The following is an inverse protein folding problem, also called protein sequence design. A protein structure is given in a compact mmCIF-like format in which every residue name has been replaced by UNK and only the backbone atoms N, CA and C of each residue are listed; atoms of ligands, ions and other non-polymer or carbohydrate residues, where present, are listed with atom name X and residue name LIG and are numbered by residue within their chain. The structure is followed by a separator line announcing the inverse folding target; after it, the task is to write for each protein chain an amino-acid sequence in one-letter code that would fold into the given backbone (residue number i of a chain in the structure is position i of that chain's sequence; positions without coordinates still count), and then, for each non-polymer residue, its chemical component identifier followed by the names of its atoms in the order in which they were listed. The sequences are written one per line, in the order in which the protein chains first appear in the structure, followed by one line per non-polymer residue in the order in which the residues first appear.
data_IF_969595557568
#
_entry.id   IF_969595557568
#
_cell.length_a   1.000
_cell.length_b   1.000
_cell.length_c   1.000
_cell.angle_alpha   90.00
_cell.angle_beta   90.00
_cell.angle_gamma   90.00
#
_symmetry.space_group_name_H-M   'P 1'
#
loop_
_entity.id
_entity.type
_entity.pdbx_description
1 polymer ?
#
# COMPACT_ATOMS: atom_id res chain seq x y z
N UNK A 1 -6.85 -13.21 -25.63
CA UNK A 1 -5.99 -13.76 -24.32
C UNK A 1 -5.12 -12.64 -23.44
N UNK A 2 -5.47 -11.99 -22.18
CA UNK A 2 -4.79 -11.14 -21.98
C UNK A 2 -3.37 -12.06 -21.27
N UNK A 3 -2.12 -11.71 -21.66
CA UNK A 3 -1.08 -12.20 -21.11
C UNK A 3 -0.78 -12.29 -19.30
N UNK A 4 -1.20 -13.75 -18.97
CA UNK A 4 -0.48 -14.14 -17.39
C UNK A 4 0.63 -13.25 -16.67
N UNK A 5 -0.08 -12.18 -16.33
CA UNK A 5 0.57 -10.86 -15.49
C UNK A 5 0.53 -11.76 -14.36
N UNK A 6 2.05 -12.46 -13.75
CA UNK A 6 2.09 -12.75 -12.49
C UNK A 6 1.70 -11.65 -11.42
N UNK A 7 0.60 -12.45 -10.56
CA UNK A 7 -0.31 -11.70 -9.24
C UNK A 7 1.05 -11.38 -8.43
N UNK A 8 0.65 -10.11 -8.00
CA UNK A 8 1.14 -9.21 -6.73
C UNK A 8 1.08 -10.16 -5.82
N UNK A 9 1.77 -10.57 -5.04
CA UNK A 9 1.45 -11.31 -3.45
C UNK A 9 1.08 -10.31 -2.26
N UNK A 10 0.04 -9.88 -1.61
CA UNK A 10 -0.23 -9.29 -0.29
C UNK A 10 -0.42 -10.54 0.25
N UNK A 11 0.13 -10.34 1.66
CA UNK A 11 -0.51 -11.17 2.71
C UNK A 11 -1.78 -10.30 3.25
N UNK A 12 -2.97 -11.14 3.98
CA UNK A 12 -3.80 -11.23 4.55
C UNK A 12 -4.47 -11.86 5.54
N UNK A 13 -4.74 -11.07 6.68
CA UNK A 13 -5.48 -11.74 7.75
C UNK A 13 -6.41 -12.77 7.12
N UNK A 14 -6.16 -14.11 7.62
CA UNK A 14 -6.99 -15.32 7.05
C UNK A 14 -8.19 -15.57 7.35
N UNK A 15 -9.08 -15.03 8.39
CA UNK A 15 -10.33 -15.18 8.42
C UNK A 15 -11.22 -14.19 7.58
N UNK A 16 -10.20 -13.05 6.93
CA UNK A 16 -10.71 -12.39 6.16
C UNK A 16 -11.16 -13.05 4.70
N UNK A 17 -10.43 -13.77 4.23
CA UNK A 17 -10.36 -15.04 3.17
C UNK A 17 -11.07 -15.54 3.07
N UNK A 18 -11.80 -15.87 4.31
CA UNK A 18 -12.99 -17.08 4.47
C UNK A 18 -12.59 -18.41 4.90
N UNK A 19 -11.66 -18.13 5.76
CA UNK A 19 -11.00 -19.65 6.58
C UNK A 19 -11.36 -19.47 8.05
N UNK A 20 -11.88 -20.43 8.42
CA UNK A 20 -12.33 -20.77 9.68
C UNK A 20 -11.38 -20.79 10.49
N UNK A 21 -10.61 -19.64 11.28
CA UNK A 21 -9.67 -19.31 12.33
C UNK A 21 -9.91 -18.59 13.43
N UNK A 22 -11.28 -18.42 13.32
CA UNK A 22 -11.46 -17.44 14.36
C UNK A 22 -12.06 -18.37 15.90
N UNK A 23 -11.87 -17.88 17.01
CA UNK A 23 -11.95 -18.67 18.09
C UNK A 23 -13.23 -18.99 18.24
N UNK A 24 -14.35 -18.84 17.45
CA UNK A 24 -15.48 -19.63 17.33
C UNK A 24 -15.81 -20.37 16.24
N UNK A 25 -14.84 -20.78 16.07
CA UNK A 25 -14.77 -21.86 14.59
C UNK A 25 -14.80 -21.24 12.96
N UNK A 26 -15.49 -19.59 13.40
CA UNK A 26 -15.95 -18.98 12.13
C UNK A 26 -15.46 -18.58 11.58
N UNK A 27 -15.53 -17.57 10.53
CA UNK A 27 -14.25 -16.62 9.71
C UNK A 27 -15.50 -15.36 9.69
N UNK A 28 -14.42 -14.24 8.63
CA UNK A 28 -15.19 -13.09 9.09
C UNK A 28 -14.84 -12.81 7.08
N UNK A 29 -15.17 -13.58 6.56
CA UNK A 29 -14.94 -12.87 5.30
C UNK A 29 -15.56 -11.96 4.87
N UNK A 30 -14.50 -10.91 4.04
CA UNK A 30 -14.95 -9.76 3.50
C UNK A 30 -15.10 -9.69 1.65
N UNK A 31 -16.00 -9.58 1.30
CA UNK A 31 -16.17 -9.84 -0.43
C UNK A 31 -15.27 -9.00 -1.23
N UNK A 32 -14.85 -7.76 -0.79
CA UNK A 32 -14.04 -7.05 -1.33
C UNK A 32 -12.47 -7.66 -1.73
N UNK A 33 -12.45 -8.15 -0.39
CA UNK A 33 -10.98 -8.77 -0.30
C UNK A 33 -10.63 -10.15 -0.90
N UNK A 34 -11.70 -10.96 -0.83
CA UNK A 34 -11.94 -12.05 -1.06
C UNK A 34 -12.48 -12.62 -2.77
N UNK A 35 -13.03 -11.59 -3.45
CA UNK A 35 -13.89 -12.19 -4.82
C UNK A 35 -12.93 -10.82 -5.44
N UNK A 36 -12.70 -9.68 -5.21
CA UNK A 36 -12.78 -8.34 -6.26
C UNK A 36 -11.03 -8.77 -6.15
N UNK A 37 -10.01 -8.34 -4.75
CA UNK A 37 -8.93 -7.88 -4.58
C UNK A 37 -8.31 -9.22 -4.99
N UNK A 38 -8.84 -10.54 -4.61
CA UNK A 38 -8.12 -11.59 -5.04
C UNK A 38 -8.43 -12.10 -6.42
N UNK A 39 -9.04 -11.62 -7.14
CA UNK A 39 -8.74 -11.45 -9.39
C UNK A 39 -7.12 -11.10 -9.40
N UNK A 40 -6.79 -10.10 -8.56
CA UNK A 40 -5.66 -8.84 -8.70
C UNK A 40 -4.55 -9.36 -8.22
N UNK A 41 -4.32 -9.80 -6.91
CA UNK A 41 -3.37 -10.35 -6.08
C UNK A 41 -3.63 -11.94 -5.82
N UNK A 42 -2.22 -12.17 -5.41
CA UNK A 42 -1.94 -13.65 -4.57
C UNK A 42 -2.15 -13.38 -3.37
N UNK A 43 -2.79 -14.42 -2.50
CA UNK A 43 -3.15 -14.17 -0.92
C UNK A 43 -1.37 -15.02 -0.25
N UNK A 44 -1.34 -14.59 0.39
CA UNK A 44 -0.75 -15.26 1.47
C UNK A 44 -1.34 -14.68 3.18
N UNK A 45 -2.16 -15.70 3.48
CA UNK A 45 -3.03 -16.17 4.80
C UNK A 45 -2.60 -16.07 5.56
N UNK A 46 -2.09 -15.50 6.89
CA UNK A 46 -1.89 -15.66 8.02
C UNK A 46 -2.42 -15.49 9.81
N UNK A 47 -2.81 -16.70 9.98
CA UNK A 47 -3.76 -16.61 11.21
C UNK A 47 -2.58 -16.60 12.64
N UNK A 48 -2.26 -15.36 13.47
CA UNK A 48 -1.32 -15.06 14.45
C UNK A 48 -1.69 -16.03 15.30
N UNK A 49 -3.17 -16.15 15.60
CA UNK A 49 -3.42 -17.30 17.00
C UNK A 49 -3.14 -19.09 16.46
N UNK A 50 -4.32 -19.01 15.44
CA UNK A 50 -3.79 -20.39 15.00
C UNK A 50 -2.71 -21.23 14.59
N UNK A 51 -1.69 -20.16 13.84
CA UNK A 51 -0.24 -20.63 13.44
C UNK A 51 0.63 -20.73 14.59
N UNK A 52 0.46 -19.97 15.58
CA UNK A 52 1.11 -19.66 17.13
C UNK A 52 0.49 -21.37 17.77
N UNK A 53 -0.37 -21.64 17.95
CA UNK A 53 -0.96 -22.83 18.40
C UNK A 53 -2.06 -23.01 19.14
N UNK A 54 -2.93 -22.05 19.00
CA UNK A 54 -3.96 -21.95 19.80
C UNK A 54 -5.03 -22.54 19.46
N UNK A 55 -5.78 -23.57 19.96
CA UNK A 55 -6.62 -24.66 19.47
C UNK A 55 -8.25 -23.42 18.84
N UNK A 56 -9.24 -24.33 17.64
CA UNK A 56 -10.49 -24.39 17.50
C UNK A 56 -11.44 -25.02 18.13
N UNK A 57 -12.30 -24.86 18.25
CA UNK A 57 -12.87 -23.08 19.41
C UNK A 57 -11.67 -23.47 20.58
N UNK A 58 -11.37 -21.74 20.74
CA UNK A 58 -10.25 -21.35 21.86
C UNK A 58 -11.07 -19.75 22.74
N UNK A 59 -11.25 -19.95 23.95
CA UNK A 59 -11.36 -18.83 24.27
C UNK A 59 -10.56 -17.74 23.43
N UNK A 60 -11.42 -16.77 23.76
CA UNK A 60 -11.23 -15.38 23.53
C UNK A 60 -9.89 -14.27 23.87
N UNK A 61 -8.84 -13.81 23.41
CA UNK A 61 -7.83 -13.42 24.27
C UNK A 61 -7.52 -11.55 24.24
N UNK A 62 -6.95 -10.68 24.88
CA UNK A 62 -7.38 -9.59 24.86
C UNK A 62 -5.83 -8.88 25.17
N UNK A 63 -5.51 -7.52 24.92
CA UNK A 63 -4.78 -6.78 25.18
C UNK A 63 -4.74 -6.19 26.99
N UNK A 64 -3.66 -6.68 28.09
CA UNK A 64 -4.20 -5.74 28.68
C UNK A 64 -2.58 -5.16 29.37
N UNK A 65 -2.81 -4.36 30.61
CA UNK A 65 -1.60 -3.67 31.40
C UNK A 65 -1.13 -2.39 30.74
N UNK A 66 -0.05 -2.20 30.56
CA UNK A 66 0.85 -0.80 30.46
C UNK A 66 0.00 -1.11 28.91
N UNK A 67 -0.32 0.17 28.24
CA UNK A 67 -0.30 0.75 27.00
C UNK A 67 0.88 0.81 26.13
N UNK A 68 2.65 1.02 26.69
CA UNK A 68 3.63 0.65 26.03
C UNK A 68 4.06 -0.57 26.08
N UNK A 69 3.90 -1.60 26.94
CA UNK A 69 4.20 -2.65 26.75
C UNK A 69 2.93 -3.60 27.28
N UNK A 70 1.75 -3.74 26.42
CA UNK A 70 0.71 -4.84 26.69
C UNK A 70 0.61 -5.96 26.80
N UNK A 71 0.19 -7.12 27.35
CA UNK A 71 0.30 -8.20 27.83
C UNK A 71 -0.92 -8.55 26.75
N UNK A 72 -0.75 -10.04 26.44
CA UNK A 72 -1.76 -10.61 25.44
C UNK A 72 -2.65 -12.16 26.39
N UNK A 73 -3.43 -11.80 27.13
CA UNK A 73 -3.95 -12.50 27.93
C UNK A 73 -5.02 -13.34 27.79
N UNK A 74 -5.76 -14.38 28.23
CA UNK A 74 -6.89 -14.76 27.70
C UNK A 74 -7.97 -14.17 28.36
N UNK A 75 -9.08 -14.00 28.12
CA UNK A 75 -10.21 -12.84 28.80
C UNK A 75 -10.77 -14.06 30.32
N UNK A 76 -11.12 -15.39 30.15
CA UNK A 76 -11.47 -15.84 31.06
C UNK A 76 -10.08 -16.11 32.42
N UNK A 77 -9.57 -17.27 31.88
CA UNK A 77 -8.78 -17.44 32.89
C UNK A 77 -7.52 -17.20 32.47
N UNK A 78 -7.02 -15.74 32.43
CA UNK A 78 -5.87 -15.17 32.60
C UNK A 78 -4.54 -15.00 32.14
N UNK A 79 -4.74 -16.56 31.54
CA UNK A 79 -3.20 -17.15 30.60
C UNK A 79 -2.23 -15.89 29.89
N UNK A 80 -1.36 -16.05 29.87
CA UNK A 80 -0.60 -14.84 29.58
C UNK A 80 0.22 -15.09 28.09
N UNK A 81 -0.20 -15.44 27.04
CA UNK A 81 0.52 -15.78 26.10
C UNK A 81 2.18 -14.44 25.24
N UNK A 82 1.95 -13.29 26.00
CA UNK A 82 2.92 -12.44 25.43
C UNK A 82 3.86 -12.77 25.03
N UNK A 83 4.92 -13.30 25.49
CA UNK A 83 6.25 -13.77 25.11
C UNK A 83 6.27 -14.62 24.04
N UNK A 84 5.28 -15.50 24.14
CA UNK A 84 5.10 -16.71 22.97
C UNK A 84 4.91 -16.29 21.95
N UNK A 85 3.66 -15.18 22.09
CA UNK A 85 3.35 -14.63 20.73
C UNK A 85 4.36 -13.78 20.17
N UNK A 86 5.53 -13.44 21.01
CA UNK A 86 6.28 -11.98 20.11
C UNK A 86 6.73 -12.84 19.47
N UNK A 87 7.50 -14.14 20.12
CA UNK A 87 8.56 -15.11 19.83
C UNK A 87 8.34 -15.56 18.41
N UNK A 88 6.74 -16.08 18.62
CA UNK A 88 6.57 -16.82 17.18
C UNK A 88 6.15 -15.35 15.99
N UNK A 89 5.97 -14.47 16.60
CA UNK A 89 5.44 -13.19 15.39
C UNK A 89 7.14 -12.69 15.16
N UNK A 90 7.97 -12.52 15.64
CA UNK A 90 8.92 -12.20 15.14
C UNK A 90 9.84 -13.24 13.87
N UNK A 91 9.62 -14.62 14.22
CA UNK A 91 10.06 -16.02 13.51
C UNK A 91 9.14 -15.73 12.25
N UNK A 92 7.94 -15.53 12.30
CA UNK A 92 7.17 -15.99 11.55
C UNK A 92 7.33 -14.57 10.42
N UNK A 93 6.92 -13.37 10.89
CA UNK A 93 7.70 -11.88 9.77
C UNK A 93 8.87 -12.40 9.15
N UNK A 94 10.01 -13.12 9.58
CA UNK A 94 11.35 -13.18 8.92
C UNK A 94 11.15 -14.44 7.25
N UNK A 95 10.24 -15.50 8.11
CA UNK A 95 9.85 -16.46 6.91
C UNK A 95 8.63 -15.24 6.25
N UNK A 96 7.99 -14.89 6.58
CA UNK A 96 7.12 -14.00 5.36
C UNK A 96 8.03 -12.84 4.78
N UNK A 97 9.21 -12.64 4.78
CA UNK A 97 10.17 -11.89 4.33
C UNK A 97 10.67 -12.58 2.72
N UNK A 98 10.18 -14.29 2.97
CA UNK A 98 10.68 -14.64 1.61
C UNK A 98 9.71 -15.27 0.70
N UNK A 99 8.63 -14.38 1.09
CA UNK A 99 7.35 -14.28 0.06
C UNK A 99 7.15 -13.34 -0.59
N UNK A 100 8.27 -12.50 -0.49
CA UNK A 100 8.49 -11.01 -1.39
C UNK A 100 6.77 -10.26 -1.55
N UNK A 101 6.22 -10.41 -0.35
CA UNK A 101 4.77 -9.14 0.18
C UNK A 101 5.28 -8.03 -0.23
N UNK A 102 4.32 -7.32 -1.11
CA UNK A 102 4.00 -6.17 -1.63
C UNK A 102 2.97 -5.27 -0.54
N UNK A 103 2.55 -5.92 0.58
CA UNK A 103 1.28 -5.06 1.08
C UNK A 103 0.90 -6.27 1.59
N UNK A 104 0.25 -5.84 2.76
CA UNK A 104 -0.49 -6.58 4.04
C UNK A 104 -1.87 -5.75 4.37
N UNK A 105 -3.25 -6.69 4.51
CA UNK A 105 -3.94 -6.40 5.22
C UNK A 105 -4.76 -7.01 5.99
N UNK A 106 -4.86 -6.69 7.52
CA UNK A 106 -5.06 -7.19 9.18
C UNK A 106 -6.11 -7.18 8.78
N UNK A 107 -6.78 -7.67 9.84
CA UNK A 107 -7.91 -7.68 10.62
C UNK A 107 -8.07 -6.90 11.82
N UNK A 108 -8.81 -5.59 11.47
CA UNK A 108 -8.68 -4.78 12.68
C UNK A 108 -9.65 -5.04 13.94
N UNK A 109 -9.10 -4.72 15.13
CA UNK A 109 -9.33 -4.73 16.23
C UNK A 109 -9.04 -6.01 16.97
N UNK A 110 -8.09 -6.43 16.12
CA UNK A 110 -7.61 -7.94 17.22
C UNK A 110 -6.16 -7.88 17.71
N UNK A 111 -6.55 -8.70 18.85
CA UNK A 111 -5.73 -8.15 20.28
C UNK A 111 -4.12 -8.82 19.20
N UNK A 112 -4.03 -9.84 18.25
CA UNK A 112 -2.83 -10.40 17.83
C UNK A 112 -3.02 -9.37 16.55
N UNK A 113 -3.89 -9.27 15.44
CA UNK A 113 -3.59 -8.21 14.09
C UNK A 113 -3.93 -7.19 14.19
N UNK A 114 -4.72 -6.67 14.89
CA UNK A 114 -5.15 -5.00 14.77
C UNK A 114 -3.73 -4.06 14.63
N UNK A 115 -3.85 -3.42 13.22
CA UNK A 115 -3.25 -1.92 13.53
C UNK A 115 -3.48 -0.91 14.04
N UNK A 116 -4.42 -0.40 14.26
CA UNK A 116 -4.73 0.89 15.23
C UNK A 116 -6.00 0.44 16.10
N UNK A 117 -6.03 1.17 17.13
CA UNK A 117 -7.41 1.02 17.96
C UNK A 117 -8.26 -0.43 18.50
N UNK A 118 -7.04 -1.43 18.58
CA UNK A 118 -6.62 -2.52 19.72
C UNK A 118 -7.31 -2.06 21.17
N UNK A 119 -7.95 -2.45 21.60
CA UNK A 119 -8.40 -2.16 22.88
C UNK A 119 -7.64 -2.57 23.98
N UNK A 120 -6.78 -1.85 25.04
CA UNK A 120 -6.18 -2.65 26.19
C UNK A 120 -6.58 -1.87 27.19
N UNK A 121 -7.16 -3.30 27.90
CA UNK A 121 -8.27 -3.21 29.28
C UNK A 121 -6.49 -2.90 30.58
N UNK A 122 -7.33 -2.07 31.12
CA UNK A 122 -6.36 -1.98 32.61
C UNK A 122 -6.59 -3.38 33.52
N UNK A 123 -5.72 -3.51 34.67
CA UNK A 123 -5.93 -4.21 35.65
C UNK A 123 -7.19 -4.69 36.37
N UNK A 124 -8.02 -3.58 36.49
CA UNK A 124 -9.61 -3.66 36.50
C UNK A 124 -10.77 -3.87 35.43
N UNK A 125 -9.93 -4.40 34.23
CA UNK A 125 -11.01 -5.05 33.13
C UNK A 125 -11.72 -3.99 32.99
N UNK A 126 -11.25 -2.77 32.75
CA UNK A 126 -12.18 -1.82 32.14
C UNK A 126 -11.22 -1.42 30.91
N UNK A 127 -11.90 -0.96 29.55
CA UNK A 127 -11.38 -0.68 28.33
C UNK A 127 -10.48 0.71 28.52
N UNK A 128 -8.97 0.66 28.35
CA UNK A 128 -8.38 2.12 28.50
C UNK A 128 -7.73 2.43 27.31
N UNK A 129 -6.85 2.60 27.33
CA UNK A 129 -5.92 3.35 25.64
C UNK A 129 -6.00 2.26 24.68
N UNK A 130 -5.86 2.77 23.51
CA UNK A 130 -5.65 1.87 22.31
C UNK A 130 -3.95 1.26 21.85
N UNK A 131 -4.07 0.30 21.35
CA UNK A 131 -2.64 0.23 20.73
C UNK A 131 -3.04 -0.77 18.85
N UNK A 132 -2.39 -1.60 19.25
CA UNK A 132 -1.95 -2.36 18.08
C UNK A 132 -1.68 -3.84 18.21
N UNK A 133 -2.19 -4.99 17.82
CA UNK A 133 -1.55 -6.38 17.94
C UNK A 133 0.03 -6.72 17.96
N UNK A 134 -0.17 -7.64 18.80
CA UNK A 134 1.36 -7.92 18.73
C UNK A 134 1.89 -8.46 17.54
N UNK A 135 1.26 -9.21 16.47
CA UNK A 135 1.70 -9.44 15.02
C UNK A 135 1.47 -8.43 14.45
N UNK A 136 1.22 -7.48 14.46
CA UNK A 136 1.01 -6.01 13.62
C UNK A 136 2.21 -5.27 13.77
N UNK A 137 2.19 -5.52 15.05
CA UNK A 137 3.29 -4.45 15.55
C UNK A 137 4.47 -5.02 15.46
N UNK A 138 4.90 -6.24 15.63
CA UNK A 138 6.13 -6.90 14.75
C UNK A 138 6.22 -6.78 13.48
N UNK A 139 5.25 -6.98 12.47
CA UNK A 139 5.56 -6.57 10.80
C UNK A 139 5.91 -5.45 10.28
N UNK A 140 5.12 -4.38 11.23
CA UNK A 140 5.79 -2.93 10.43
C UNK A 140 6.98 -2.54 11.22
N UNK A 141 7.15 -2.92 12.43
CA UNK A 141 8.26 -2.86 13.04
C UNK A 141 9.52 -3.20 12.32
N UNK A 142 9.42 -4.37 11.57
CA UNK A 142 10.89 -5.50 10.54
C UNK A 142 10.42 -5.10 9.34
N UNK A 143 9.20 -4.82 8.70
CA UNK A 143 8.55 -4.32 7.37
C UNK A 143 8.51 -2.20 7.21
N UNK A 144 9.10 -1.41 7.91
CA UNK A 144 8.64 -0.63 7.85
C UNK A 144 8.00 0.29 6.30
N UNK A 145 8.55 -0.49 5.13
CA UNK A 145 8.44 0.31 3.87
C UNK A 145 7.59 -0.56 3.19
N UNK A 146 6.96 -1.78 3.72
CA UNK A 146 5.71 -2.43 3.26
C UNK A 146 4.44 -2.11 3.31
N UNK A 147 3.37 -1.40 2.94
CA UNK A 147 2.59 -1.00 2.86
C UNK A 147 1.22 -2.09 3.61
N UNK A 148 0.42 -1.32 4.49
CA UNK A 148 -0.21 -1.98 5.07
C UNK A 148 -1.59 -0.89 5.50
N UNK A 149 -3.10 -1.99 5.62
CA UNK A 149 -3.93 -1.09 5.55
C UNK A 149 -4.81 -2.51 6.43
N UNK A 150 -6.26 -1.95 6.86
CA UNK A 150 -6.93 -3.11 7.95
C UNK A 150 -8.26 -3.06 7.10
N UNK A 151 -9.20 -4.04 7.42
CA UNK A 151 -10.37 -4.10 7.13
C UNK A 151 -11.38 -3.28 6.57
N UNK A 152 -11.57 -2.48 8.03
CA UNK A 152 -12.33 -1.15 8.31
C UNK A 152 -11.74 -0.35 6.85
N UNK A 153 -10.79 0.15 7.27
CA UNK A 153 -10.21 0.98 6.31
C UNK A 153 -10.13 1.18 4.51
N UNK A 154 -10.23 -0.24 4.77
CA UNK A 154 -10.03 -0.62 2.80
C UNK A 154 -11.35 -0.62 2.49
N UNK A 155 -12.73 -0.43 3.41
CA UNK A 155 -13.84 0.19 2.81
C UNK A 155 -14.23 1.59 2.64
N UNK A 156 -13.18 2.04 3.11
CA UNK A 156 -13.34 3.68 2.51
C UNK A 156 -12.62 3.86 1.13
N UNK A 157 -13.02 4.78 -0.27
CA UNK A 157 -12.46 4.38 -1.36
C UNK A 157 -11.16 5.08 -1.49
N UNK A 158 -11.02 5.78 -0.62
CA UNK A 158 -9.69 7.02 -0.69
C UNK A 158 -8.80 6.66 0.24
N UNK A 159 -9.06 5.64 1.24
CA UNK A 159 -7.68 4.59 1.81
C UNK A 159 -7.12 3.52 0.97
N UNK A 160 -8.16 3.11 0.17
CA UNK A 160 -7.97 1.96 -0.48
C UNK A 160 -7.58 2.19 -1.86
N UNK A 161 -7.85 2.98 -2.67
CA UNK A 161 -6.82 3.51 -3.68
C UNK A 161 -5.26 4.06 -2.85
N UNK A 162 -5.43 4.85 -1.75
CA UNK A 162 -4.01 5.07 -1.07
C UNK A 162 -3.15 3.89 -1.12
N UNK A 163 -3.87 2.66 -0.51
CA UNK A 163 -2.96 1.48 -0.34
C UNK A 163 -2.75 0.72 -1.42
N UNK A 164 -3.02 0.81 -2.80
CA UNK A 164 -3.48 0.04 -4.19
C UNK A 164 -2.34 0.50 -4.58
N UNK A 165 -1.87 1.89 -4.58
CA UNK A 165 -1.14 3.23 -5.03
C UNK A 165 0.46 2.53 -4.39
N UNK A 166 0.05 2.18 -3.42
CA UNK A 166 1.51 1.87 -2.38
C UNK A 166 2.06 0.40 -2.53
N UNK A 167 1.05 -0.73 -2.89
CA UNK A 167 1.53 -2.05 -3.15
C UNK A 167 2.31 -2.03 -4.53
N UNK A 168 1.51 -1.19 -5.77
CA UNK A 168 2.27 -1.06 -6.69
C UNK A 168 3.43 -0.23 -6.71
N UNK A 169 3.21 0.58 -6.33
CA UNK A 169 4.94 1.58 -5.97
C UNK A 169 6.27 -0.06 -5.62
N UNK A 170 5.72 -0.35 -4.43
CA UNK A 170 6.26 -1.30 -3.59
C UNK A 170 7.03 -2.76 -4.51
N UNK A 171 5.50 -3.10 -5.40
CA UNK A 171 5.89 -3.89 -6.23
C UNK A 171 7.25 -3.68 -7.42
N UNK A 172 6.87 -2.38 -7.91
CA UNK A 172 7.95 -1.98 -9.02
C UNK A 172 9.49 -1.89 -8.36
N UNK A 173 9.52 -1.53 -6.88
CA UNK A 173 10.51 -1.98 -6.75
C UNK A 173 11.49 -2.82 -6.65
N UNK A 174 10.19 -3.61 -5.76
CA UNK A 174 10.51 -5.74 -6.14
C UNK A 174 10.92 -5.69 -7.08
N UNK A 175 10.82 -5.42 -8.46
CA UNK A 175 10.75 -6.25 -10.02
C UNK A 175 12.15 -5.39 -10.39
N UNK A 176 12.17 -4.02 -9.45
CA UNK A 176 13.74 -3.70 -9.80
C UNK A 176 14.94 -4.31 -9.23
N UNK A 177 14.66 -4.79 -7.99
CA UNK A 177 15.23 -5.42 -7.10
C UNK A 177 15.87 -7.39 -8.35
N UNK A 178 14.59 -7.52 -8.22
CA UNK A 178 14.74 -9.09 -9.23
C UNK A 178 15.43 -8.91 -10.09
N UNK A 179 15.37 -7.66 -11.55
CA UNK A 179 16.19 -7.29 -12.72
C UNK A 179 17.47 -7.32 -12.39
N UNK A 180 18.45 -7.37 -10.83
CA UNK A 180 19.53 -7.04 -10.67
C UNK A 180 19.99 -6.18 -9.99
N UNK A 181 19.10 -4.85 -10.22
CA UNK A 181 19.45 -3.30 -9.32
C UNK A 181 20.04 -2.29 -9.87
N UNK A 182 20.47 -2.62 -11.06
CA UNK A 182 21.58 -1.69 -11.26
C UNK A 182 21.50 -0.66 -11.26
N UNK A 183 22.23 0.43 -11.34
CA UNK A 183 22.21 2.14 -11.55
C UNK A 183 21.09 2.69 -12.60
N UNK A 184 21.34 1.86 -13.83
CA UNK A 184 20.90 2.36 -15.46
C UNK A 184 19.54 2.30 -15.13
N UNK A 185 19.16 0.67 -14.43
CA UNK A 185 17.38 0.80 -14.27
C UNK A 185 16.77 1.43 -12.95
N UNK A 186 17.87 1.93 -11.50
CA UNK A 186 17.21 2.47 -10.52
C UNK A 186 17.12 4.09 -11.35
N UNK A 187 17.41 4.54 -12.30
CA UNK A 187 17.29 6.16 -13.22
C UNK A 187 16.42 5.38 -14.09
N UNK A 188 16.20 4.48 -14.47
CA UNK A 188 14.59 4.36 -15.72
C UNK A 188 13.63 3.98 -14.59
N UNK A 189 13.55 3.43 -13.44
CA UNK A 189 12.35 3.21 -12.49
C UNK A 189 12.19 4.89 -11.80
N UNK A 190 12.91 5.45 -11.60
CA UNK A 190 12.70 6.92 -10.80
C UNK A 190 11.81 7.66 -12.25
N UNK A 191 12.26 7.71 -13.28
CA UNK A 191 11.69 8.44 -14.27
C UNK A 191 10.43 7.93 -15.09
N UNK A 192 9.96 6.57 -14.92
CA UNK A 192 8.84 5.65 -15.00
C UNK A 192 8.14 6.57 -13.68
N UNK A 193 8.39 6.77 -12.06
CA UNK A 193 7.88 6.67 -11.13
C UNK A 193 7.52 8.25 -10.74
N UNK A 194 8.29 9.17 -12.02
CA UNK A 194 8.27 10.72 -11.71
C UNK A 194 6.95 11.59 -10.97
N UNK A 195 6.14 11.13 -12.09
CA UNK A 195 4.45 11.77 -11.99
C UNK A 195 3.74 11.18 -10.82
N UNK A 196 3.86 10.19 -10.23
CA UNK A 196 3.34 9.17 -9.25
C UNK A 196 4.10 10.06 -7.80
N UNK A 197 5.07 10.03 -7.97
CA UNK A 197 5.78 10.76 -6.78
C UNK A 197 5.72 11.88 -6.77
N UNK A 198 5.40 13.17 -7.93
CA UNK A 198 4.93 14.03 -7.64
C UNK A 198 3.71 14.21 -6.77
N UNK A 199 2.59 13.23 -7.22
CA UNK A 199 0.97 13.24 -7.05
C UNK A 199 1.54 12.95 -5.53
N UNK A 200 2.08 12.42 -4.92
CA UNK A 200 2.43 11.68 -3.46
C UNK A 200 2.75 13.08 -2.70
N UNK A 201 3.93 13.40 -3.06
CA UNK A 201 4.96 14.55 -2.47
C UNK A 201 5.77 15.25 -3.71
N UNK A 202 5.69 16.56 -3.93
CA UNK A 202 6.89 17.32 -4.08
C UNK A 202 7.81 17.20 -3.33
N UNK A 203 8.12 17.48 -2.68
CA UNK A 203 9.16 17.43 -1.47
C UNK A 203 9.95 15.82 -1.64
N UNK A 204 9.41 14.98 -1.97
CA UNK A 204 9.69 13.83 -2.00
C UNK A 204 10.41 13.77 -3.29
N UNK A 205 9.65 14.20 -4.39
CA UNK A 205 9.95 14.20 -5.83
C UNK A 205 11.58 14.88 -6.13
N UNK A 206 11.59 16.27 -5.40
CA UNK A 206 12.82 16.47 -5.48
C UNK A 206 13.74 16.09 -5.24
N UNK A 207 13.89 15.50 -3.23
CA UNK A 207 15.02 14.91 -3.33
C UNK A 207 15.26 13.51 -3.61
N UNK A 208 14.18 12.66 -4.01
CA UNK A 208 14.61 11.90 -4.96
C UNK A 208 15.28 11.55 -6.31
N UNK A 209 14.70 13.04 -6.48
CA UNK A 209 15.78 13.62 -8.07
C UNK A 209 16.84 13.44 -7.92
N UNK A 210 17.25 14.49 -6.96
CA UNK A 210 18.86 14.41 -6.09
C UNK A 210 19.98 13.55 -6.14
N UNK A 211 18.72 12.20 -4.93
CA UNK A 211 19.74 11.11 -4.67
C UNK A 211 19.71 10.11 -5.84
N UNK A 212 19.04 10.51 -6.86
CA UNK A 212 19.09 9.91 -8.06
C UNK A 212 20.56 10.55 -8.81
N UNK A 213 20.10 11.79 -8.87
CA UNK A 213 21.55 12.34 -9.86
C UNK A 213 23.18 12.16 -9.29
N UNK A 214 23.32 12.34 -7.98
CA UNK A 214 24.03 11.70 -7.40
C UNK A 214 24.30 10.47 -7.05
N UNK A 215 23.57 9.53 -7.52
CA UNK A 215 23.97 8.13 -7.19
C UNK A 215 24.43 7.12 -7.82
N UNK A 216 25.51 7.68 -8.64
CA UNK A 216 26.85 6.90 -9.55
C UNK A 216 27.70 6.75 -8.79
N UNK A 217 27.97 8.08 -7.64
CA UNK A 217 29.32 7.65 -6.35
C UNK A 217 28.63 7.29 -5.54
N UNK A 218 27.86 6.76 -5.14
CA UNK A 218 27.36 5.80 -3.47
C UNK A 218 27.12 4.38 -4.01
N UNK A 219 27.66 4.01 -3.08
CA UNK A 219 27.71 2.49 -2.88
C UNK A 219 25.78 2.23 -3.08
N UNK A 220 26.10 0.99 -4.22
CA UNK A 220 24.36 0.32 -4.60
C UNK A 220 23.76 0.20 -3.51
N UNK A 221 24.10 -0.38 -1.93
CA UNK A 221 23.36 -0.77 -0.97
C UNK A 221 22.98 0.13 -0.37
N UNK A 222 23.71 1.57 -0.01
CA UNK A 222 23.40 2.69 0.68
C UNK A 222 22.07 3.45 -0.46
N UNK A 223 22.55 3.37 -1.67
CA UNK A 223 21.58 4.07 -2.50
C UNK A 223 20.01 2.93 -2.03
N UNK A 224 20.15 2.48 -2.61
CA UNK A 224 18.93 1.29 -2.63
C UNK A 224 18.16 1.55 -1.03
N UNK A 225 18.86 1.27 -0.14
CA UNK A 225 18.16 1.42 1.22
C UNK A 225 17.61 3.04 1.19
N UNK A 226 18.25 4.08 0.77
CA UNK A 226 17.86 5.14 0.65
C UNK A 226 17.02 5.30 0.02
N UNK A 227 16.74 5.23 -1.31
CA UNK A 227 15.90 5.30 -2.52
C UNK A 227 14.63 4.82 -2.05
N UNK A 228 14.66 3.54 -1.36
CA UNK A 228 13.74 2.61 -1.12
C UNK A 228 12.52 3.37 0.17
N UNK A 229 13.64 3.89 1.10
CA UNK A 229 12.96 4.85 2.31
C UNK A 229 12.15 6.11 1.71
N UNK A 230 13.26 6.96 1.24
CA UNK A 230 12.34 8.32 0.33
C UNK A 230 10.85 7.75 -0.35
N UNK A 231 11.15 6.77 -1.43
CA UNK A 231 9.86 6.34 -2.22
C UNK A 231 8.55 5.89 -1.50
N UNK A 232 8.99 5.21 -0.17
CA UNK A 232 7.55 4.43 0.01
C UNK A 232 7.49 5.66 1.12
N UNK A 233 8.45 6.75 2.16
CA UNK A 233 7.68 8.01 3.02
C UNK A 233 6.90 8.86 1.98
N UNK A 234 7.03 9.00 0.59
CA UNK A 234 6.35 9.74 -0.52
C UNK A 234 5.32 8.96 -0.79
N UNK A 235 5.29 7.18 -0.80
CA UNK A 235 3.93 6.86 -1.32
C UNK A 235 2.77 6.84 0.20
N UNK A 236 3.09 7.35 1.63
CA UNK A 236 2.71 7.05 2.70
C UNK A 236 1.60 8.52 3.05
N UNK A 237 2.03 9.49 2.22
CA UNK A 237 1.70 10.84 1.73
C UNK A 237 -0.03 10.34 0.84
N UNK A 238 -1.21 10.92 0.90
CA UNK A 238 -1.99 10.72 0.43
C UNK A 238 -1.68 11.47 -1.34
N UNK A 239 -2.00 11.26 -1.75
CA UNK A 239 -2.26 12.36 -3.21
C UNK A 239 -3.35 12.51 -3.32
N UNK A 240 -4.01 14.20 -3.23
CA UNK A 240 -4.90 15.19 -2.86
C UNK A 240 -5.30 15.60 -4.42
N UNK A 241 -6.83 15.68 -4.57
CA UNK A 241 -7.05 16.45 -6.03
C UNK A 241 -6.22 17.48 -6.03
N UNK A 242 -5.85 18.56 -5.30
CA UNK A 242 -4.70 19.56 -5.66
C UNK A 242 -3.49 19.02 -5.86
N UNK A 243 -2.93 18.29 -5.33
CA UNK A 243 -1.82 17.50 -5.98
C UNK A 243 -2.04 16.52 -6.99
N UNK A 244 -2.80 16.15 -7.36
CA UNK A 244 -2.94 15.75 -9.06
C UNK A 244 -3.54 16.93 -9.61
N UNK A 245 -4.13 18.21 -9.60
CA UNK A 245 -3.78 19.25 -10.11
C UNK A 245 -2.29 19.63 -10.76
N UNK A 246 -2.07 19.58 -9.76
CA UNK A 246 -0.23 20.19 -9.87
C UNK A 246 0.41 19.08 -10.74
N UNK A 247 0.28 17.69 -10.99
CA UNK A 247 1.11 17.10 -12.00
C UNK A 247 0.29 17.10 -13.21
N UNK A 248 -0.82 17.36 -13.41
CA UNK A 248 -1.74 17.69 -14.66
C UNK A 248 -1.18 18.65 -15.42
N UNK A 249 -0.95 19.99 -14.68
CA UNK A 249 -0.66 21.28 -14.86
C UNK A 249 0.60 21.26 -15.36
N UNK A 250 1.17 20.37 -14.94
CA UNK A 250 2.86 19.86 -15.27
C UNK A 250 3.09 18.96 -16.44
N UNK A 251 2.22 17.80 -17.09
CA UNK A 251 1.95 16.84 -18.17
C UNK A 251 1.91 18.12 -18.95
N UNK A 252 0.81 19.11 -18.78
CA UNK A 252 0.09 19.99 -19.59
C UNK A 252 1.77 21.09 -19.87
N UNK A 253 2.19 21.49 -19.31
CA UNK A 253 3.92 22.27 -19.52
C UNK A 253 4.38 21.53 -20.60
N UNK A 254 4.50 20.20 -20.90
CA UNK A 254 6.20 19.52 -21.57
C UNK A 254 5.31 19.86 -22.98
N UNK A 255 3.69 20.34 -23.63
CA UNK A 255 3.39 20.41 -24.70
C UNK A 255 3.19 21.73 -25.31
N UNK A 256 4.02 22.71 -24.69
CA UNK A 256 4.18 23.90 -24.92
C UNK A 256 4.45 24.38 -26.33
N UNK A 257 5.08 23.45 -26.84
CA UNK A 257 5.22 23.79 -28.68
C UNK A 257 4.53 22.96 -29.36
N UNK A 258 3.99 22.32 -28.86
CA UNK A 258 2.66 21.25 -29.88
C UNK A 258 1.03 21.80 -29.20
N UNK A 259 0.64 21.95 -28.02
CA UNK A 259 -0.65 22.37 -28.24
C UNK A 259 -0.80 23.81 -29.28
N UNK A 260 -2.21 24.03 -29.69
CA UNK A 260 -3.11 24.84 -30.45
C UNK A 260 -3.43 25.77 -28.96
N UNK A 261 -3.87 27.11 -28.81
CA UNK A 261 -4.21 27.97 -27.77
C UNK A 261 -5.78 27.14 -27.73
N UNK A 262 -6.64 26.42 -28.34
CA UNK A 262 -7.65 25.96 -27.97
C UNK A 262 -7.79 24.60 -27.28
N UNK A 263 -7.00 24.09 -27.81
CA UNK A 263 -6.29 22.88 -27.08
C UNK A 263 -5.83 22.82 -25.54
N UNK A 264 -5.09 23.47 -25.59
CA UNK A 264 -4.40 24.65 -24.21
C UNK A 264 -5.77 24.63 -23.42
N UNK A 265 -6.72 25.49 -23.70
CA UNK A 265 -7.85 25.49 -23.17
C UNK A 265 -8.82 24.69 -22.62
N UNK A 266 -9.06 23.75 -23.71
CA UNK A 266 -10.16 22.76 -23.26
C UNK A 266 -9.53 21.59 -22.23
N UNK A 267 -7.81 21.34 -22.19
CA UNK A 267 -7.42 20.71 -21.48
C UNK A 267 -7.74 21.68 -19.74
N UNK A 268 -7.09 22.66 -19.55
CA UNK A 268 -7.42 23.72 -18.48
C UNK A 268 -8.60 23.64 -17.95
N UNK A 269 -9.70 23.60 -18.82
CA UNK A 269 -11.08 23.89 -18.29
C UNK A 269 -11.52 22.30 -17.81
N UNK A 270 -11.16 21.18 -18.37
CA UNK A 270 -11.01 19.84 -17.69
C UNK A 270 -10.79 19.53 -16.74
N UNK A 271 -9.06 20.24 -16.31
CA UNK A 271 -8.63 19.90 -14.85
C UNK A 271 -9.40 21.18 -14.20
N UNK A 272 -9.60 22.05 -14.65
CA UNK A 272 -10.32 23.38 -13.53
C UNK A 272 -11.86 22.27 -13.02
N UNK A 273 -12.61 21.49 -13.95
CA UNK A 273 -13.98 21.15 -13.66
C UNK A 273 -13.46 19.76 -12.37
N UNK A 274 -12.36 19.29 -12.78
CA UNK A 274 -11.52 18.14 -11.90
C UNK A 274 -11.09 18.81 -10.54
N UNK A 275 -10.76 19.93 -10.48
CA UNK A 275 -10.20 20.65 -9.48
C UNK A 275 -12.10 20.62 -8.64
N UNK A 276 -12.72 21.35 -9.35
CA UNK A 276 -13.75 21.60 -8.34
C UNK A 276 -14.77 20.13 -8.20
N UNK A 277 -14.42 18.87 -8.40
CA UNK A 277 -15.13 17.82 -7.94
C UNK A 277 -15.85 17.25 -9.03
N UNK A 278 -16.25 18.57 -10.03
CA UNK A 278 -17.48 17.90 -11.52
C UNK A 278 -16.94 16.34 -11.95
N UNK A 279 -15.76 16.17 -12.18
CA UNK A 279 -15.19 14.92 -12.93
C UNK A 279 -14.16 13.98 -12.40
N UNK A 280 -14.18 12.68 -12.56
CA UNK A 280 -13.34 12.25 -11.72
C UNK A 280 -12.04 12.40 -12.32
N UNK A 281 -10.63 12.04 -11.83
CA UNK A 281 -9.43 11.83 -11.98
C UNK A 281 -9.03 11.40 -13.98
N UNK A 282 -9.59 10.29 -13.99
CA UNK A 282 -9.74 9.59 -15.16
C UNK A 282 -10.28 10.49 -16.45
N UNK A 283 -10.71 11.52 -16.24
CA UNK A 283 -11.56 12.33 -17.37
C UNK A 283 -10.05 13.38 -17.63
N UNK A 284 -9.09 13.71 -16.83
CA UNK A 284 -8.16 15.10 -17.40
C UNK A 284 -6.70 13.86 -17.65
N UNK A 285 -6.98 12.61 -16.95
CA UNK A 285 -5.88 12.00 -17.50
C UNK A 285 -6.09 11.06 -18.86
N UNK A 286 -7.13 10.59 -19.95
CA UNK A 286 -7.42 10.45 -20.83
C UNK A 286 -7.38 11.60 -21.99
N UNK A 287 -7.61 12.83 -21.60
CA UNK A 287 -7.28 13.85 -22.41
C UNK A 287 -5.84 14.07 -23.03
N UNK A 288 -5.21 14.22 -21.44
CA UNK A 288 -3.70 14.20 -21.38
C UNK A 288 -2.94 12.92 -22.38
N UNK A 289 -4.06 12.06 -22.16
CA UNK A 289 -3.07 10.46 -23.02
C UNK A 289 -3.52 10.80 -24.69
N UNK A 290 -4.91 11.55 -24.83
CA UNK A 290 -5.20 11.62 -25.87
C UNK A 290 -4.12 12.21 -26.59
N UNK A 291 -3.29 13.20 -26.19
CA UNK A 291 -2.47 14.75 -27.02
C UNK A 291 -0.81 13.78 -26.76
N UNK A 292 -1.14 13.24 -25.73
CA UNK A 292 0.24 11.95 -25.20
C UNK A 292 0.91 11.28 -26.51
N UNK A 293 -0.35 10.56 -27.09
CA UNK A 293 -0.13 9.92 -28.16
C UNK A 293 -0.60 10.44 -29.67
N UNK A 294 -1.55 11.66 -29.96
CA UNK A 294 -1.14 12.43 -31.11
C UNK A 294 0.19 13.35 -31.66
N UNK A 295 0.86 13.70 -30.28
CA UNK A 295 1.93 14.50 -30.48
C UNK A 295 3.48 13.20 -30.19
N UNK A 296 3.00 12.13 -30.17
CA UNK A 296 4.33 11.44 -29.73
C UNK A 296 5.57 11.96 -28.93
N UNK A 297 4.60 11.74 -27.45
CA UNK A 297 5.65 11.99 -26.26
C UNK A 297 6.01 11.15 -25.62
N UNK A 298 7.60 10.72 -25.96
CA UNK A 298 8.28 9.16 -25.29
C UNK A 298 8.23 9.41 -23.96
N UNK A 299 8.57 10.68 -23.17
CA UNK A 299 9.13 10.89 -21.73
C UNK A 299 7.40 10.26 -20.93
N UNK A 300 6.47 11.27 -21.45
CA UNK A 300 5.25 11.20 -20.88
C UNK A 300 4.37 9.70 -21.02
N UNK A 301 4.60 8.94 -22.20
CA UNK A 301 4.05 7.56 -22.76
C UNK A 301 4.50 7.08 -21.52
N UNK A 302 6.01 6.84 -21.25
CA UNK A 302 6.44 5.92 -20.02
C UNK A 302 5.65 6.74 -18.85
N UNK A 303 5.26 7.23 -18.11
CA UNK A 303 4.97 7.80 -16.78
C UNK A 303 3.99 6.62 -16.70
N UNK A 304 3.78 5.77 -15.23
CA UNK A 304 2.98 5.24 -14.60
C UNK A 304 1.54 5.60 -14.29
N UNK A 305 2.41 7.11 -13.71
CA UNK A 305 0.72 8.02 -13.49
C UNK A 305 -0.08 8.21 -14.47
N UNK A 306 0.46 8.54 -15.87
CA UNK A 306 -0.47 8.17 -16.96
C UNK A 306 -1.06 6.81 -18.34
N UNK A 307 -0.08 6.13 -17.48
CA UNK A 307 -0.32 4.59 -17.74
C UNK A 307 0.31 3.83 -17.04
N UNK A 308 -1.13 3.21 -15.88
CA UNK A 308 -1.25 2.38 -15.10
C UNK A 308 -0.89 0.87 -15.89
N UNK A 309 -0.43 0.14 -14.93
CA UNK A 309 -0.69 -0.95 -15.77
C UNK A 309 -2.23 -1.56 -15.88
N UNK A 310 -3.30 -2.55 -16.67
CA UNK A 310 -4.23 -2.84 -16.69
C UNK A 310 -5.20 -3.31 -15.40
N UNK A 311 -4.42 -3.92 -14.82
CA UNK A 311 -4.63 -4.25 -13.12
C UNK A 311 -4.96 -3.15 -12.19
N UNK A 312 -3.88 -1.97 -12.57
CA UNK A 312 -3.43 -1.13 -11.58
C UNK A 312 -4.87 0.21 -12.08
N UNK A 313 -5.35 -0.04 -12.97
CA UNK A 313 -6.39 0.81 -13.98
C UNK A 313 -7.57 0.65 -12.89
N UNK A 314 -8.24 -1.05 -13.64
CA UNK A 314 -9.13 -1.63 -13.04
C UNK A 314 -9.20 -1.27 -11.54
N UNK A 315 -8.55 -1.61 -10.69
CA UNK A 315 -8.56 -1.41 -9.24
C UNK A 315 -8.81 0.36 -9.09
N UNK A 316 -8.10 1.65 -9.76
CA UNK A 316 -8.56 2.91 -9.08
C UNK A 316 -9.67 3.54 -10.06
N UNK A 317 -10.55 2.75 -10.86
CA UNK A 317 -11.49 3.30 -11.51
C UNK A 317 -12.52 2.18 -11.87
N UNK A 318 -12.43 1.30 -11.79
CA UNK A 318 -13.20 -0.26 -12.32
C UNK A 318 -14.41 -0.65 -11.03
N UNK A 319 -13.77 -0.37 -9.49
CA UNK A 319 -14.10 -1.30 -8.38
C UNK A 319 -15.03 -0.51 -7.58
N UNK A 320 -16.19 0.62 -8.23
CA UNK A 320 -17.20 1.49 -7.47
C UNK A 320 -18.31 1.16 -7.81
N UNK A 321 -18.10 -0.09 -8.25
CA UNK A 321 -19.91 -0.40 -8.45
C UNK A 321 -20.12 -1.81 -7.63
#
# INVERSE_FOLDING_TARGET
MMPVTKKIKIGASACLLGIRVRYDGGHKRDRYIAETLGQFFEYVPVCPEVEYGLPIPRETIRLAGDPASPRLITSRTGVDHTEAMRRWSDARVNDLARENLAGFIFKSRSPSSGLKGVTIYNDRGKPGKSGSGIFAAAFIRQNPSIPVIDDERLQDPAFREHFIDGVFIYARWQDFLKAGGRFCDLVSLHTDLKLVILAHSPKHYTMLGRLVAEGAARSPCELHASYLRLLMAAAKLRATGRKHENVLLHCLGCFRKQLTAHEKAEILEIIGAYRKGYVPLIVPLTMINHYVRKYRMPRLLRQHYLNPSPIESMLRYCTSR
#
